data_IF_938607203029
#
_entry.id   IF_938607203029
#
_cell.length_a   1.000
_cell.length_b   1.000
_cell.length_c   1.000
_cell.angle_alpha   90.00
_cell.angle_beta   90.00
_cell.angle_gamma   90.00
#
_symmetry.space_group_name_H-M   'P 1'
#
loop_
_entity.id
_entity.type
_entity.pdbx_description
1 polymer ?
#
# COMPACT_ATOMS: atom_id res chain seq x y z
N UNK A 1 24.30 8.57 -11.33
CA UNK A 1 24.52 7.94 -9.73
C UNK A 1 23.25 7.65 -9.31
N UNK A 2 23.22 6.26 -8.66
CA UNK A 2 22.07 5.78 -7.82
C UNK A 2 22.05 6.91 -6.48
N UNK A 3 20.76 7.49 -6.45
CA UNK A 3 20.22 8.25 -5.43
C UNK A 3 19.79 7.20 -4.22
N UNK A 4 20.88 7.92 -3.20
CA UNK A 4 20.79 7.07 -1.83
C UNK A 4 19.20 7.33 -1.28
N UNK A 5 18.77 8.18 -1.67
CA UNK A 5 17.20 8.87 -1.07
C UNK A 5 15.87 7.61 -1.93
N UNK A 6 15.84 6.87 -1.35
CA UNK A 6 14.90 5.33 -1.63
C UNK A 6 13.53 5.80 -1.46
N UNK A 7 13.38 7.56 -0.47
CA UNK A 7 12.28 7.38 0.00
C UNK A 7 11.07 7.26 -1.02
N UNK A 8 10.02 6.79 -0.70
CA UNK A 8 8.89 7.12 -1.60
C UNK A 8 7.55 7.81 -0.72
N UNK A 9 6.36 8.21 -1.06
CA UNK A 9 5.61 8.94 -0.78
C UNK A 9 4.50 8.25 -1.40
N UNK A 10 3.51 7.71 -0.79
CA UNK A 10 1.95 7.52 -0.92
C UNK A 10 1.20 9.13 -0.99
N UNK A 11 0.31 9.41 -1.54
CA UNK A 11 -0.66 10.34 -1.46
C UNK A 11 -2.01 9.67 -1.76
N UNK A 12 -2.62 9.67 -0.59
CA UNK A 12 -4.40 8.75 -0.89
C UNK A 12 -5.45 10.13 -0.76
N UNK A 13 -6.55 9.93 -1.42
CA UNK A 13 -7.48 10.82 -1.72
C UNK A 13 -8.72 10.26 -0.94
N UNK A 14 -9.33 10.34 0.13
CA UNK A 14 -10.21 9.92 0.26
C UNK A 14 -11.90 11.11 0.04
N UNK A 15 -13.31 10.57 0.18
CA UNK A 15 -14.74 11.46 -0.27
C UNK A 15 -15.10 11.80 1.61
N UNK A 16 -16.16 12.66 1.55
CA UNK A 16 -17.04 12.87 2.81
C UNK A 16 -17.29 11.72 3.55
N UNK A 17 -17.36 10.71 3.28
CA UNK A 17 -17.58 9.41 3.60
C UNK A 17 -16.82 7.76 3.71
N UNK A 18 -15.35 8.40 3.98
CA UNK A 18 -14.41 7.44 4.04
C UNK A 18 -13.95 6.74 2.99
N UNK A 19 -14.79 6.88 1.64
CA UNK A 19 -14.38 5.83 0.53
C UNK A 19 -12.79 6.34 -0.27
N UNK A 20 -12.49 5.71 -0.68
CA UNK A 20 -10.98 5.70 -1.44
C UNK A 20 -11.74 6.59 -2.83
N UNK A 21 -11.18 7.97 -3.17
CA UNK A 21 -11.34 8.58 -4.63
C UNK A 21 -10.31 8.31 -5.46
N UNK A 22 -9.02 8.17 -5.04
CA UNK A 22 -8.18 7.83 -5.59
C UNK A 22 -6.22 7.41 -4.91
N UNK A 23 -5.76 7.08 -5.16
CA UNK A 23 -3.94 6.99 -4.12
C UNK A 23 -3.19 7.71 -5.53
N UNK A 24 -1.90 8.05 -5.14
CA UNK A 24 -1.05 8.09 -6.05
C UNK A 24 0.63 7.54 -5.51
N UNK A 25 1.60 6.28 -5.44
CA UNK A 25 2.31 5.86 -5.13
C UNK A 25 3.62 6.22 -5.78
N UNK A 26 4.60 7.13 -5.57
CA UNK A 26 5.83 7.77 -6.36
C UNK A 26 6.88 7.42 -5.25
N UNK A 27 7.87 8.01 -6.10
CA UNK A 27 9.37 7.82 -5.71
C UNK A 27 9.67 9.33 -5.52
N UNK A 28 10.02 9.93 -4.17
CA UNK A 28 9.95 11.71 -3.68
C UNK A 28 11.33 12.09 -4.52
N UNK A 29 12.11 11.53 -5.03
CA UNK A 29 13.18 11.98 -5.47
C UNK A 29 13.00 12.47 -7.22
N UNK A 30 12.07 11.73 -7.56
CA UNK A 30 11.90 11.58 -9.45
C UNK A 30 10.29 11.03 -9.96
N UNK A 31 9.58 11.61 -8.93
CA UNK A 31 8.02 11.31 -9.09
C UNK A 31 7.96 10.18 -9.79
N UNK A 32 8.43 9.45 -10.26
CA UNK A 32 8.16 8.03 -10.66
C UNK A 32 7.38 7.03 -9.84
N UNK A 33 6.16 7.01 -10.79
CA UNK A 33 5.13 5.70 -10.34
C UNK A 33 5.79 4.62 -9.56
N UNK A 34 5.31 3.80 -8.65
CA UNK A 34 5.55 3.21 -8.21
C UNK A 34 4.79 1.81 -8.08
N UNK A 35 4.39 1.20 -9.32
CA UNK A 35 3.23 0.79 -9.65
C UNK A 35 2.64 1.37 -10.64
N UNK A 36 1.14 0.88 -10.71
CA UNK A 36 0.06 2.09 -11.52
C UNK A 36 0.08 1.14 -12.61
N UNK A 37 -0.07 0.06 -12.86
CA UNK A 37 -0.55 -1.22 -14.12
C UNK A 37 -0.77 -2.35 -13.05
N UNK A 38 -1.17 -2.52 -12.41
CA UNK A 38 -1.59 -3.95 -11.21
C UNK A 38 -3.40 -3.53 -11.43
N UNK A 39 -3.46 -2.35 -11.95
CA UNK A 39 -5.02 -2.91 -11.76
C UNK A 39 -5.36 -2.34 -10.23
N UNK A 40 -4.84 -2.41 -9.23
CA UNK A 40 -5.23 -2.03 -7.62
C UNK A 40 -5.65 -0.98 -7.61
N UNK A 41 -5.80 0.51 -8.20
CA UNK A 41 -6.32 1.21 -7.83
C UNK A 41 -7.47 1.50 -8.45
N UNK A 42 -7.66 1.13 -9.33
CA UNK A 42 -9.16 0.76 -10.14
C UNK A 42 -9.91 -0.31 -9.19
N UNK A 43 -9.45 -0.88 -8.83
CA UNK A 43 -10.21 -1.91 -7.96
C UNK A 43 -10.58 -1.40 -6.53
N UNK A 44 -9.90 -0.61 -5.92
CA UNK A 44 -10.26 -0.26 -4.86
C UNK A 44 -10.80 1.03 -5.11
N UNK A 45 -11.23 1.88 -6.14
CA UNK A 45 -11.84 3.27 -6.12
C UNK A 45 -13.26 3.17 -5.65
N UNK A 46 -13.94 4.13 -4.26
CA UNK A 46 -15.23 4.23 -4.26
C UNK A 46 -14.91 2.99 -2.91
N UNK A 47 -14.61 2.08 -2.96
CA UNK A 47 -14.55 1.40 -1.64
C UNK A 47 -14.27 2.16 -0.04
N UNK A 48 -15.10 1.93 1.16
CA UNK A 48 -14.71 2.36 2.09
C UNK A 48 -13.18 2.04 3.06
N UNK A 49 -13.03 3.11 3.48
CA UNK A 49 -11.32 2.46 4.10
C UNK A 49 -11.66 0.95 4.88
N UNK A 50 -12.44 0.79 5.80
CA UNK A 50 -12.81 -0.14 6.26
C UNK A 50 -12.70 -1.87 5.47
N UNK A 51 -12.87 -1.59 4.17
CA UNK A 51 -12.93 -2.75 3.64
C UNK A 51 -11.60 -2.80 2.77
N UNK A 52 -11.01 -2.00 2.79
CA UNK A 52 -9.31 -1.63 1.73
C UNK A 52 -8.40 -2.44 2.60
N UNK A 53 -8.58 -2.06 4.53
CA UNK A 53 -7.62 -2.26 5.00
C UNK A 53 -7.70 -3.11 5.71
N UNK A 54 -8.91 -4.29 5.31
CA UNK A 54 -9.10 -5.65 5.34
C UNK A 54 -8.69 -6.51 4.01
N UNK A 55 -8.36 -5.90 3.29
CA UNK A 55 -8.02 -6.92 1.87
C UNK A 55 -6.82 -7.65 2.14
N UNK A 56 -6.76 -8.65 1.83
CA UNK A 56 -5.56 -9.59 1.76
C UNK A 56 -5.20 -9.83 0.43
N UNK A 57 -3.27 -9.12 0.32
CA UNK A 57 -2.92 -9.72 -0.59
C UNK A 57 -3.13 -11.06 -1.46
N UNK A 58 -2.82 -11.90 -1.17
CA UNK A 58 -2.97 -13.62 -2.05
C UNK A 58 -4.07 -13.06 -2.90
N UNK A 59 -5.70 -12.72 -1.85
CA UNK A 59 -6.83 -12.41 -2.93
C UNK A 59 -6.33 -11.42 -3.89
N UNK A 60 -6.35 -10.28 -3.08
CA UNK A 60 -5.80 -9.09 -4.73
C UNK A 60 -5.02 -9.57 -5.54
N UNK A 61 -3.93 -10.70 -5.64
CA UNK A 61 -3.03 -11.25 -6.68
C UNK A 61 -4.07 -11.95 -7.63
N UNK A 62 -5.08 -12.98 -7.01
CA UNK A 62 -5.88 -13.83 -7.73
C UNK A 62 -7.07 -12.77 -8.23
N UNK A 63 -7.71 -12.23 -7.93
CA UNK A 63 -8.54 -11.06 -8.52
C UNK A 63 -8.24 -10.24 -9.67
N UNK A 64 -7.13 -9.87 -9.31
CA UNK A 64 -6.21 -8.93 -10.26
C UNK A 64 -5.94 -9.57 -11.55
N UNK A 65 -5.70 -11.30 -11.33
CA UNK A 65 -5.08 -11.98 -11.86
C UNK A 65 -3.51 -11.97 -12.48
N UNK A 66 -3.04 -11.56 -11.47
CA UNK A 66 -1.25 -11.27 -11.33
C UNK A 66 -0.37 -12.69 -12.00
N UNK A 67 0.09 -12.60 -12.67
CA UNK A 67 1.01 -14.19 -12.82
C UNK A 67 2.37 -13.80 -13.02
N UNK A 68 2.54 -12.58 -13.35
CA UNK A 68 4.63 -11.77 -13.45
C UNK A 68 4.83 -11.88 -11.24
N UNK A 69 6.52 -12.00 -11.66
CA UNK A 69 6.48 -11.89 -10.03
C UNK A 69 7.15 -10.17 -9.91
N UNK A 70 7.36 -9.39 -10.82
CA UNK A 70 7.33 -8.03 -10.34
C UNK A 70 6.10 -7.30 -10.46
N UNK A 71 5.08 -7.53 -11.19
CA UNK A 71 3.59 -7.28 -11.02
C UNK A 71 2.95 -7.54 -9.26
N UNK A 72 3.42 -8.79 -9.01
CA UNK A 72 3.12 -8.92 -7.86
C UNK A 72 3.97 -8.03 -6.34
N UNK A 73 4.96 -8.37 -7.07
CA UNK A 73 5.46 -7.06 -6.02
C UNK A 73 5.42 -5.72 -6.22
N UNK A 74 4.71 -5.50 -7.22
CA UNK A 74 4.48 -4.00 -7.26
C UNK A 74 3.25 -3.88 -6.58
N UNK A 75 2.38 -4.80 -6.37
CA UNK A 75 0.90 -4.43 -5.80
C UNK A 75 1.46 -5.04 -4.47
N UNK A 76 2.17 -5.90 -4.19
CA UNK A 76 2.62 -5.76 -2.58
C UNK A 76 3.07 -4.00 -2.16
N UNK A 77 3.84 -3.56 -2.73
CA UNK A 77 4.08 -2.45 -2.29
C UNK A 77 3.65 -1.19 -2.37
N UNK A 78 2.41 -1.29 -3.46
CA UNK A 78 0.94 0.04 -2.94
C UNK A 78 0.02 -0.76 -2.58
N UNK A 79 -0.13 -2.27 -2.18
CA UNK A 79 -1.20 -2.53 -0.69
C UNK A 79 -0.87 -2.27 0.44
N UNK A 80 0.45 -2.56 0.79
CA UNK A 80 1.35 -2.42 2.15
C UNK A 80 1.48 -0.73 2.04
N UNK A 81 2.02 0.18 1.73
CA UNK A 81 1.59 1.40 1.76
C UNK A 81 -0.27 2.31 1.71
N UNK A 82 -0.72 1.94 0.95
CA UNK A 82 -2.01 1.88 1.15
C UNK A 82 -2.37 1.77 2.66
N UNK A 83 -2.61 0.53 2.91
CA UNK A 83 -3.14 -0.20 4.02
C UNK A 83 -2.19 0.46 5.49
N UNK A 84 -1.31 0.93 4.78
CA UNK A 84 -0.49 1.73 6.67
C UNK A 84 -1.42 2.58 6.67
N UNK A 85 -1.01 3.42 5.26
CA UNK A 85 -1.48 4.70 5.12
C UNK A 85 -2.96 4.82 6.26
N UNK A 86 -3.99 4.62 5.71
CA UNK A 86 -5.27 3.88 5.96
C UNK A 86 -5.14 3.81 7.52
N UNK A 87 -4.28 2.45 7.84
CA UNK A 87 -4.39 2.33 8.98
C UNK A 87 -4.29 3.36 10.41
N UNK A 88 -3.15 4.52 9.83
CA UNK A 88 -2.87 4.84 10.41
C UNK A 88 -3.97 6.31 10.69
N UNK A 89 -4.76 6.55 9.84
CA UNK A 89 -5.64 7.26 9.46
C UNK A 89 -6.97 6.83 10.25
N UNK A 90 -6.91 5.79 10.47
CA UNK A 90 -8.14 5.24 11.35
C UNK A 90 -7.78 5.39 12.88
N UNK A 91 -7.15 5.33 13.09
CA UNK A 91 -6.20 5.26 14.56
C UNK A 91 -6.28 3.91 14.78
N UNK A 92 -6.23 2.68 13.75
CA UNK A 92 -6.13 1.22 14.15
C UNK A 92 -5.25 0.73 14.95
N UNK A 93 -5.38 -0.32 15.51
CA UNK A 93 -4.67 -1.21 16.83
C UNK A 93 -3.73 -2.13 16.04
N UNK A 94 -3.75 -1.91 14.52
CA UNK A 94 -2.77 -2.69 13.80
C UNK A 94 -1.07 -2.03 14.26
N UNK A 95 -0.10 -2.54 14.34
CA UNK A 95 1.60 -2.25 14.70
C UNK A 95 1.96 -1.93 13.17
N UNK A 96 1.33 -0.73 12.76
CA UNK A 96 2.17 -0.24 11.91
C UNK A 96 3.43 0.08 12.16
N UNK A 97 4.26 -0.49 10.94
CA UNK A 97 6.05 -0.11 11.03
C UNK A 97 6.29 1.79 11.22
N UNK A 98 6.09 2.67 12.65
CA UNK A 98 6.00 3.63 12.08
C UNK A 98 7.78 4.44 12.09
N UNK A 99 8.92 3.34 12.09
CA UNK A 99 9.79 3.76 11.66
C UNK A 99 9.67 4.05 9.85
N UNK A 100 9.46 3.04 9.11
CA UNK A 100 8.89 2.56 7.93
C UNK A 100 7.99 3.89 7.45
N UNK A 101 6.66 3.80 8.07
CA UNK A 101 5.43 4.39 7.97
C UNK A 101 5.62 6.02 8.52
N UNK A 102 5.43 7.11 8.11
CA UNK A 102 5.63 8.19 8.65
C UNK A 102 4.49 9.08 8.04
N UNK A 103 3.08 9.65 8.62
CA UNK A 103 2.41 10.27 8.56
C UNK A 103 3.01 11.66 7.79
N UNK A 104 3.07 12.59 6.87
CA UNK A 104 3.32 13.94 6.37
C UNK A 104 2.61 14.57 7.18
N UNK A 105 0.99 14.57 6.40
CA UNK A 105 0.19 15.40 6.32
C UNK A 105 -0.95 14.52 6.69
N UNK A 106 -2.11 15.23 7.00
CA UNK A 106 -3.02 15.02 6.86
C UNK A 106 -4.46 16.02 6.34
N UNK A 107 -4.72 16.79 5.08
CA UNK A 107 -5.14 18.04 5.16
C UNK A 107 -6.74 17.61 5.00
N UNK A 108 -7.89 18.36 5.30
CA UNK A 108 -9.18 18.39 5.37
C UNK A 108 -9.93 19.40 4.34
N UNK A 109 -10.01 19.05 2.95
CA UNK A 109 -10.74 20.36 1.95
C UNK A 109 -12.46 19.59 2.47
N UNK A 110 -12.63 20.68 1.94
CA UNK A 110 -14.36 20.87 2.04
C UNK A 110 -15.18 19.79 2.06
N UNK A 111 -15.01 18.80 1.14
CA UNK A 111 -15.61 17.28 0.66
C UNK A 111 -14.56 16.28 0.51
N UNK A 112 -13.09 16.43 1.09
CA UNK A 112 -12.36 15.56 0.54
C UNK A 112 -11.07 15.19 1.90
N UNK A 113 -10.43 13.98 2.28
CA UNK A 113 -9.52 14.43 2.75
C UNK A 113 -8.06 13.22 2.39
N UNK A 114 -7.14 14.60 2.13
CA UNK A 114 -5.91 14.23 1.40
C UNK A 114 -5.36 13.87 2.62
N UNK A 115 -4.17 12.63 2.58
CA UNK A 115 -3.75 11.83 3.36
C UNK A 115 -2.02 11.50 3.09
N UNK A 116 -0.77 12.04 2.93
CA UNK A 116 0.53 12.18 2.58
C UNK A 116 0.85 11.25 3.73
N UNK A 117 1.76 10.61 3.03
CA UNK A 117 2.90 9.30 3.89
C UNK A 117 3.95 9.55 3.21
N UNK A 118 5.40 9.58 4.20
CA UNK A 118 6.27 8.70 3.63
C UNK A 118 6.88 7.50 3.95
N UNK A 119 7.18 6.63 2.78
CA UNK A 119 7.94 5.16 2.95
C UNK A 119 9.13 5.01 2.86
N UNK A 120 9.51 4.92 4.17
CA UNK A 120 11.19 4.60 4.05
C UNK A 120 11.10 3.19 3.44
N UNK A 121 12.34 2.79 2.48
CA UNK A 121 12.80 1.41 2.21
C UNK A 121 12.67 0.80 3.52
N UNK A 122 12.74 -0.73 2.94
CA UNK A 122 12.59 -1.88 3.87
C UNK A 122 14.12 -2.00 4.12
N UNK A 123 14.27 -2.39 5.43
CA UNK A 123 15.77 -2.73 5.60
C UNK A 123 16.01 -3.78 5.07
N UNK A 124 15.02 -4.55 5.01
CA UNK A 124 15.63 -5.87 4.40
C UNK A 124 14.17 -6.49 3.19
N UNK A 125 14.43 -6.94 2.16
CA UNK A 125 13.61 -7.48 1.29
C UNK A 125 12.53 -8.64 1.82
N UNK A 126 11.40 -8.14 1.94
CA UNK A 126 9.80 -9.13 2.38
C UNK A 126 10.66 -10.60 2.19
N UNK A 127 10.42 -11.46 3.19
CA UNK A 127 10.58 -12.94 2.75
C UNK A 127 9.48 -13.43 2.14
N UNK A 128 9.12 -13.00 0.82
CA UNK A 128 8.11 -13.72 -0.39
C UNK A 128 8.24 -14.83 0.10
N UNK A 129 7.23 -15.26 0.97
CA UNK A 129 6.83 -17.05 0.93
C UNK A 129 6.59 -17.69 -0.27
N UNK A 130 7.32 -18.34 -1.38
CA UNK A 130 6.24 -18.80 -2.30
C UNK A 130 5.46 -19.73 -2.09
N UNK A 131 4.14 -19.89 -2.56
CA UNK A 131 2.87 -20.20 -2.54
C UNK A 131 3.01 -22.04 -2.18
N UNK A 132 4.41 -22.81 -2.59
CA UNK A 132 4.41 -23.92 -2.60
C UNK A 132 5.23 -24.81 -1.05
N UNK A 133 5.60 -23.16 0.00
CA UNK A 133 5.62 -23.76 1.01
C UNK A 133 4.92 -23.99 2.40
N UNK A 134 3.51 -23.67 2.12
CA UNK A 134 2.44 -23.73 3.03
C UNK A 134 1.83 -25.21 2.99
N UNK A 135 2.89 -26.34 2.43
CA UNK A 135 2.08 -27.86 2.37
C UNK A 135 3.27 -28.57 3.77
N UNK A 136 4.13 -28.22 3.76
CA UNK A 136 4.80 -28.75 5.60
C UNK A 136 5.35 -28.29 6.24
N UNK A 137 4.32 -27.67 7.10
CA UNK A 137 4.74 -27.75 8.31
C UNK A 137 3.28 -27.77 9.13
N UNK A 138 2.60 -29.13 9.05
CA UNK A 138 2.31 -30.26 10.22
C UNK A 138 2.85 -31.40 9.68
N UNK A 139 3.80 -31.69 11.01
CA UNK A 139 4.29 -32.66 11.42
C UNK A 139 3.54 -32.76 13.36
N UNK A 140 2.88 -33.89 13.33
CA UNK A 140 2.46 -34.93 14.59
C UNK A 140 3.94 -34.34 15.39
#
# INVERSE_FOLDING_TARGET
>A
MPCKDTTSQITVILDEKDCLVSFDFSKLTCHKPIGGGTGFMEFCQGKPVDQITQLEFNDLVIDLGLTDTEEQFLLYMEWDALGAALSQYQGGQQEVDRDRYQIATIAYESNQVEIKQMVASPEEMPKLIPCRKRVQEKTP
#
